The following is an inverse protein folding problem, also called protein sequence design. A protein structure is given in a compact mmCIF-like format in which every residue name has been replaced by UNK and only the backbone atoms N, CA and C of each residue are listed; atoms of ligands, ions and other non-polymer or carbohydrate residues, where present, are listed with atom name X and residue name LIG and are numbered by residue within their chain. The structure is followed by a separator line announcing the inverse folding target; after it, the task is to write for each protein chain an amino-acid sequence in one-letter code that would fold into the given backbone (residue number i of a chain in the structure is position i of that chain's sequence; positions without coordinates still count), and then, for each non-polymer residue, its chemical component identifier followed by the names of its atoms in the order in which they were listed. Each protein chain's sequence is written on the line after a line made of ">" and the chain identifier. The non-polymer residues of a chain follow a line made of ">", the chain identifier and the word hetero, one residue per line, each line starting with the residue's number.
data_IF_587841237407
#
_entry.id   IF_587841237407
#
_cell.length_a   1.000
_cell.length_b   1.000
_cell.length_c   1.000
_cell.angle_alpha   90.00
_cell.angle_beta   90.00
_cell.angle_gamma   90.00
#
_symmetry.space_group_name_H-M   'P 1'
#
loop_
_entity.id
_entity.type
_entity.pdbx_description
1 polymer ?
#
# COMPACT_ATOMS: atom_id res chain seq x y z
N UNK A 1 1.10 -12.58 7.73
CA UNK A 1 1.56 -11.20 8.10
C UNK A 1 0.65 -10.46 8.58
N UNK A 2 0.30 -10.08 9.35
CA UNK A 2 -0.53 -9.46 9.95
C UNK A 2 -0.59 -7.43 9.01
N UNK A 3 -1.70 -6.82 9.20
CA UNK A 3 -1.74 -5.76 8.83
C UNK A 3 -0.70 -4.56 9.08
N UNK A 4 -0.40 -4.90 10.19
CA UNK A 4 0.85 -3.82 10.78
C UNK A 4 2.40 -4.00 9.71
N UNK A 5 2.50 -5.45 9.81
CA UNK A 5 3.38 -6.30 9.04
C UNK A 5 3.55 -5.37 7.60
N UNK A 6 1.94 -5.85 7.05
CA UNK A 6 2.45 -5.57 5.62
C UNK A 6 2.60 -3.95 5.12
N UNK A 7 2.10 -3.00 6.24
CA UNK A 7 1.87 -1.69 6.39
C UNK A 7 3.57 -1.04 6.55
N UNK A 8 3.89 -1.92 7.77
CA UNK A 8 5.40 -1.27 7.60
C UNK A 8 6.81 -1.93 6.10
N UNK A 9 6.28 -3.46 6.04
CA UNK A 9 7.16 -3.38 4.44
C UNK A 9 6.89 -2.78 3.14
N UNK A 10 5.79 -2.24 3.42
CA UNK A 10 5.24 -1.73 2.38
C UNK A 10 6.17 -0.05 2.83
N UNK A 11 5.91 0.03 4.11
CA UNK A 11 6.59 1.80 3.79
C UNK A 11 7.80 1.61 3.91
N UNK A 12 8.94 0.74 4.45
CA UNK A 12 9.99 0.74 4.22
C UNK A 12 10.41 0.64 2.47
N UNK A 13 9.87 -0.36 2.05
CA UNK A 13 9.99 -0.33 0.38
C UNK A 13 10.09 0.59 -0.52
N UNK A 14 8.80 1.50 0.17
CA UNK A 14 8.31 2.77 -0.83
C UNK A 14 8.49 3.71 -0.06
N UNK A 15 9.92 4.01 0.68
CA UNK A 15 10.08 4.94 0.76
C UNK A 15 9.22 6.07 1.73
N UNK A 16 7.84 5.26 2.76
CA UNK A 16 6.60 5.92 3.09
C UNK A 16 6.90 5.87 4.88
N UNK A 17 5.71 6.60 4.89
CA UNK A 17 5.71 6.92 6.47
C UNK A 17 4.23 6.04 6.99
N UNK A 18 4.17 4.64 8.07
CA UNK A 18 3.39 4.56 8.21
C UNK A 18 2.11 5.45 9.49
N UNK A 19 1.26 5.78 9.15
CA UNK A 19 0.62 6.88 9.80
C UNK A 19 -0.02 5.79 11.40
N UNK A 20 0.36 6.77 12.56
CA UNK A 20 -0.43 5.94 14.00
C UNK A 20 -1.85 5.07 13.38
N UNK A 21 -1.73 4.04 14.26
CA UNK A 21 -3.01 3.05 14.27
C UNK A 21 -2.72 2.32 15.69
N UNK A 22 -4.30 2.33 16.23
CA UNK A 22 -4.36 1.32 17.11
C UNK A 22 -4.25 -0.15 16.55
N UNK A 23 -3.54 -0.80 17.80
CA UNK A 23 -3.23 -2.44 17.31
C UNK A 23 -4.33 -2.93 16.67
N UNK A 24 -4.85 -2.87 16.93
CA UNK A 24 -6.99 -3.59 16.55
C UNK A 24 -7.20 -2.93 15.65
N UNK A 25 -6.58 -2.08 14.50
CA UNK A 25 -7.16 -1.18 13.24
C UNK A 25 -7.60 -1.95 12.07
N UNK A 26 -8.59 -1.99 12.39
CA UNK A 26 -9.35 -2.69 10.53
C UNK A 26 -8.29 -2.50 8.89
N UNK A 27 -7.68 -0.90 9.53
CA UNK A 27 -7.00 -0.39 8.68
C UNK A 27 -5.54 0.56 8.59
N UNK A 28 -4.30 0.44 8.00
CA UNK A 28 -3.29 1.25 8.35
C UNK A 28 -3.27 2.13 6.82
N UNK A 29 -2.86 3.45 6.97
CA UNK A 29 -2.66 4.26 5.95
C UNK A 29 -1.09 4.08 6.03
N UNK A 30 -0.46 4.22 5.07
CA UNK A 30 0.24 4.13 4.96
C UNK A 30 1.20 5.70 3.94
N UNK A 31 1.69 6.80 4.62
CA UNK A 31 1.86 7.90 3.68
C UNK A 31 3.04 8.39 2.51
N UNK A 32 3.13 8.15 1.46
CA UNK A 32 4.16 9.13 0.70
C UNK A 32 3.90 10.53 0.07
N UNK A 33 5.22 10.46 -0.59
CA UNK A 33 5.59 12.01 -1.25
C UNK A 33 4.17 12.65 -2.37
N UNK A 34 3.06 12.68 -2.14
CA UNK A 34 2.29 13.03 -3.09
C UNK A 34 1.11 12.39 -3.47
N UNK A 35 1.24 10.75 -2.42
CA UNK A 35 0.41 9.39 -2.88
C UNK A 35 0.05 8.78 -1.30
N UNK A 36 -0.96 8.63 -1.19
CA UNK A 36 -0.95 7.08 0.04
C UNK A 36 -1.74 5.91 -0.06
N UNK A 37 -1.12 4.92 0.97
CA UNK A 37 -1.82 3.35 0.51
C UNK A 37 -2.97 3.63 1.97
N UNK A 38 -3.94 3.02 1.85
CA UNK A 38 -4.58 2.27 2.65
C UNK A 38 -4.52 0.27 2.56
N UNK A 39 -4.00 -0.01 3.49
CA UNK A 39 -3.78 -1.41 4.17
C UNK A 39 -4.60 -2.06 4.47
N UNK A 40 -6.15 -2.56 4.78
CA UNK A 40 -7.01 -3.16 5.06
C UNK A 40 -7.01 -4.94 5.10
N UNK A 41 -8.05 -5.61 5.69
CA UNK A 41 -8.22 -6.97 5.74
C UNK A 41 -8.82 -7.07 4.73
N UNK A 42 -8.86 -8.27 4.63
CA UNK A 42 -9.39 -8.60 2.99
C UNK A 42 -9.57 -10.61 2.77
N UNK A 43 -10.97 -11.19 2.97
CA UNK A 43 -10.88 -12.51 2.87
C UNK A 43 -9.80 -13.29 3.40
N UNK A 44 -9.73 -13.35 4.82
CA UNK A 44 -8.40 -13.96 4.93
C UNK A 44 -7.05 -13.32 4.79
N UNK A 45 -6.77 -12.22 4.37
CA UNK A 45 -5.25 -11.72 3.48
C UNK A 45 -5.84 -10.16 3.50
N UNK A 46 -5.31 -9.72 2.75
CA UNK A 46 -5.02 -7.94 3.30
C UNK A 46 -4.92 -7.83 1.34
N UNK A 47 -5.52 -6.08 1.65
CA UNK A 47 -5.41 -5.77 0.23
C UNK A 47 -4.54 -3.98 0.39
N UNK A 48 -4.13 -3.70 -0.72
CA UNK A 48 -3.81 -2.30 -0.17
C UNK A 48 -4.11 -1.57 -1.65
N UNK A 49 -4.72 -0.67 -0.93
CA UNK A 49 -5.72 0.95 -2.00
C UNK A 49 -4.48 2.14 -2.03
N UNK A 50 -4.43 2.37 -3.41
CA UNK A 50 -3.54 3.37 -3.83
C UNK A 50 -4.27 4.85 -4.06
N UNK A 51 -4.08 5.45 -3.24
CA UNK A 51 -4.68 7.10 -3.92
C UNK A 51 -3.95 8.27 -4.75
N UNK A 52 -4.20 8.01 -5.53
CA UNK A 52 -3.12 9.37 -6.43
C UNK A 52 -4.26 10.96 -6.37
N UNK A 53 -3.82 12.14 -6.47
CA UNK A 53 -4.43 13.13 -6.87
C UNK A 53 -5.13 13.24 -8.38
N UNK A 54 -5.95 12.91 -8.24
CA UNK A 54 -6.82 13.08 -9.35
C UNK A 54 -7.07 12.23 -10.32
N UNK A 55 -6.57 10.46 -9.46
CA UNK A 55 -6.89 9.31 -9.95
C UNK A 55 -7.74 8.47 -9.40
N UNK A 56 -8.84 7.82 -9.82
CA UNK A 56 -9.63 7.04 -9.01
C UNK A 56 -8.74 6.04 -8.21
N UNK A 57 -9.11 5.89 -6.92
CA UNK A 57 -7.96 4.40 -6.26
C UNK A 57 -7.88 3.04 -6.93
N UNK A 58 -6.87 2.44 -6.57
CA UNK A 58 -6.22 1.59 -7.21
C UNK A 58 -6.00 0.38 -5.88
N UNK A 59 -6.92 -0.83 -6.00
CA UNK A 59 -6.56 -1.40 -5.33
C UNK A 59 -6.12 -3.13 -5.60
N UNK A 60 -5.15 -3.43 -4.70
CA UNK A 60 -4.09 -4.52 -4.85
C UNK A 60 -4.52 -5.54 -3.87
N UNK A 61 -4.99 -7.17 -4.22
CA UNK A 61 -5.17 -8.05 -3.48
C UNK A 61 -4.39 -8.69 -2.87
N UNK A 62 -4.09 -9.35 -1.97
CA UNK A 62 -3.01 -10.43 -1.35
C UNK A 62 -1.38 -10.77 -1.95
N UNK A 63 -0.85 -9.95 -2.87
CA UNK A 63 -0.03 -9.88 -3.46
C UNK A 63 1.26 -9.77 -2.95
N UNK A 64 2.64 -10.64 -3.31
CA UNK A 64 3.62 -10.36 -2.33
C UNK A 64 3.83 -9.20 -2.13
N UNK A 65 4.43 -8.21 -0.93
CA UNK A 65 5.05 -6.78 -1.31
C UNK A 65 5.99 -6.61 -2.38
N UNK A 66 6.95 -7.36 -2.24
CA UNK A 66 7.68 -7.87 -3.53
C UNK A 66 7.10 -6.86 -4.80
N UNK A 67 6.03 -7.71 -5.32
CA UNK A 67 5.32 -7.60 -6.83
C UNK A 67 4.72 -6.69 -6.38
N UNK A 68 4.11 -6.26 -5.16
CA UNK A 68 3.27 -5.05 -4.87
C UNK A 68 4.06 -3.57 -5.73
N UNK A 69 5.40 -3.54 -4.50
CA UNK A 69 6.44 -2.79 -5.11
C UNK A 69 7.08 -2.52 -6.87
N UNK A 70 7.13 -3.17 -6.62
CA UNK A 70 7.38 -2.66 -8.65
C UNK A 70 6.28 -2.20 -9.51
N UNK A 71 4.86 -2.88 -9.22
CA UNK A 71 3.63 -2.26 -10.31
C UNK A 71 3.30 -0.96 -9.05
N UNK A 72 4.16 -0.36 -7.92
CA UNK A 72 3.48 0.66 -7.56
C UNK A 72 4.39 1.47 -8.10
N UNK A 73 6.15 1.62 -7.89
CA UNK A 73 7.25 1.88 -8.71
C UNK A 73 7.32 2.45 -10.03
N UNK A 74 6.70 1.81 -11.29
CA UNK A 74 5.91 1.88 -12.15
C UNK A 74 4.96 2.76 -12.60
N UNK A 75 3.76 2.53 -11.82
CA UNK A 75 2.37 3.56 -11.98
C UNK A 75 3.00 5.11 -11.37
N UNK A 76 3.53 5.00 -10.47
CA UNK A 76 3.72 6.32 -9.74
C UNK A 76 5.31 6.97 -10.62
N UNK A 77 5.98 6.21 -11.86
CA UNK A 77 7.10 6.73 -12.37
C UNK A 77 6.48 7.53 -13.80
N UNK A 78 4.88 6.75 -13.97
CA UNK A 78 4.48 6.82 -15.08
C UNK A 78 5.24 6.29 -16.54
N UNK A 79 6.01 5.28 -16.24
CA UNK A 79 6.50 4.31 -17.08
C UNK A 79 5.47 3.18 -16.95
N UNK A 80 4.92 2.65 -18.03
CA UNK A 80 3.81 0.96 -18.19
C UNK A 80 5.09 0.13 -17.86
N UNK A 81 4.40 -0.68 -16.53
CA UNK A 81 5.12 -2.17 -16.19
C UNK A 81 4.41 -3.05 -17.11
N UNK A 82 5.52 -3.69 -17.83
CA UNK A 82 5.53 -4.70 -18.72
C UNK A 82 5.11 -5.69 -18.15
#
# INVERSE_FOLDING_TARGET
>A
MTLHEVAAELARRMNCTVEPAAADAQSITVRGKGYHFVVAGFFGGWQATLYLPDQDPITYYGEAVESLEIRLKGKLSGRPVD
#
